data_IF_772332609581
#
_entry.id   IF_772332609581
#
_cell.length_a   1.000
_cell.length_b   1.000
_cell.length_c   1.000
_cell.angle_alpha   90.00
_cell.angle_beta   90.00
_cell.angle_gamma   90.00
#
_symmetry.space_group_name_H-M   'P 1'
#
loop_
_entity.id
_entity.type
_entity.pdbx_description
1 polymer ?
#
# COMPACT_ATOMS: atom_id res chain seq x y z
N UNK A 1 11.39 58.18 50.06
CA UNK A 1 10.21 56.82 49.85
C UNK A 1 8.78 57.25 49.72
N UNK A 2 8.56 56.92 48.60
CA UNK A 2 6.94 57.97 48.38
C UNK A 2 6.09 56.45 48.16
N UNK A 3 5.47 56.51 49.27
CA UNK A 3 4.55 55.44 49.14
C UNK A 3 3.09 55.72 48.50
N UNK A 4 3.17 55.02 47.58
CA UNK A 4 2.05 54.82 46.37
C UNK A 4 0.85 54.85 47.10
N UNK A 5 -0.37 55.03 48.03
CA UNK A 5 -1.18 54.09 47.95
C UNK A 5 -2.44 54.05 47.26
N UNK A 6 -2.31 53.07 46.38
CA UNK A 6 -3.35 52.55 45.64
C UNK A 6 -4.59 52.44 46.13
N UNK A 7 -5.75 52.70 45.54
CA UNK A 7 -7.29 52.17 46.22
C UNK A 7 -7.21 51.14 45.79
N UNK A 8 -8.35 50.28 46.06
CA UNK A 8 -8.86 49.01 46.05
C UNK A 8 -9.28 48.84 44.76
N UNK A 9 -9.80 49.59 43.58
CA UNK A 9 -10.10 49.51 42.46
C UNK A 9 -8.67 49.34 41.76
N UNK A 10 -7.77 50.53 42.09
CA UNK A 10 -6.33 50.46 41.14
C UNK A 10 -5.72 49.15 40.78
N UNK A 11 -5.76 48.83 42.06
CA UNK A 11 -4.85 47.66 42.73
C UNK A 11 -5.59 46.50 41.71
N UNK A 12 -6.94 46.08 41.82
CA UNK A 12 -7.49 45.51 41.22
C UNK A 12 -7.12 45.39 39.17
N UNK A 13 -7.43 46.43 38.90
CA UNK A 13 -7.24 46.83 37.62
C UNK A 13 -5.51 46.38 37.38
N UNK A 14 -4.81 46.68 38.37
CA UNK A 14 -3.38 46.38 37.87
C UNK A 14 -3.25 44.59 37.80
N UNK A 15 -4.05 44.23 38.63
CA UNK A 15 -3.95 42.68 39.03
C UNK A 15 -4.62 42.06 37.43
N UNK A 16 -5.24 42.77 36.74
CA UNK A 16 -6.12 42.61 35.35
C UNK A 16 -5.01 42.99 34.76
N UNK A 17 -5.05 43.84 34.57
CA UNK A 17 -3.56 44.19 33.64
C UNK A 17 -2.21 43.50 33.12
N UNK A 18 -2.01 42.81 34.84
CA UNK A 18 -0.93 41.77 34.84
C UNK A 18 -1.30 40.59 34.21
N UNK A 19 -2.82 39.76 34.55
CA UNK A 19 -3.20 38.74 33.85
C UNK A 19 -3.01 38.62 32.17
N UNK A 20 -3.56 39.81 32.20
CA UNK A 20 -3.81 40.11 30.70
C UNK A 20 -2.10 40.13 29.56
N UNK A 21 -1.22 40.12 30.06
CA UNK A 21 -0.04 40.56 29.99
C UNK A 21 0.56 39.23 29.72
N UNK A 22 0.41 38.55 31.16
CA UNK A 22 0.92 37.38 31.34
C UNK A 22 0.04 36.38 30.22
N UNK A 23 -1.27 36.40 29.69
CA UNK A 23 -2.02 35.23 28.77
C UNK A 23 -1.16 35.68 27.23
N UNK A 24 -0.81 36.91 27.02
CA UNK A 24 -0.20 37.43 25.58
C UNK A 24 1.25 37.04 25.58
N UNK A 25 1.84 36.55 26.91
CA UNK A 25 3.63 35.88 26.56
C UNK A 25 3.05 34.39 26.71
N UNK A 26 1.91 33.45 26.87
CA UNK A 26 2.18 32.81 27.25
C UNK A 26 1.41 32.63 25.62
N UNK A 27 0.40 32.82 25.25
CA UNK A 27 -0.01 32.91 23.48
C UNK A 27 1.53 33.06 22.67
N UNK A 28 2.10 33.59 22.94
CA UNK A 28 3.40 33.57 22.12
C UNK A 28 4.63 32.34 22.10
N UNK A 29 4.84 31.96 23.38
CA UNK A 29 4.66 30.90 23.54
C UNK A 29 4.27 29.55 22.95
N UNK A 30 3.46 29.49 23.44
CA UNK A 30 2.38 28.64 22.63
C UNK A 30 2.87 28.78 20.31
N UNK A 31 2.57 30.02 20.42
CA UNK A 31 3.20 30.15 18.65
C UNK A 31 4.57 29.79 18.47
N UNK A 32 5.73 30.49 19.33
CA UNK A 32 6.89 29.82 19.13
C UNK A 32 7.36 28.26 19.05
N UNK A 33 6.66 27.67 19.94
CA UNK A 33 6.43 26.14 20.20
C UNK A 33 5.82 25.39 18.86
N UNK A 34 5.02 26.30 18.39
CA UNK A 34 3.82 24.99 17.10
C UNK A 34 5.34 26.12 16.16
N UNK A 35 5.89 26.81 15.41
CA UNK A 35 6.19 27.24 14.89
C UNK A 35 7.68 26.13 14.68
N UNK A 36 8.34 25.95 16.35
CA UNK A 36 9.48 25.05 15.64
C UNK A 36 8.84 23.72 15.80
N UNK A 37 7.96 22.88 15.96
CA UNK A 37 7.24 21.75 15.55
C UNK A 37 6.72 21.66 13.95
N UNK A 38 6.72 22.89 13.47
CA UNK A 38 6.33 22.95 12.46
C UNK A 38 7.67 22.87 11.46
N UNK A 39 8.85 23.92 11.56
CA UNK A 39 10.68 23.52 11.19
C UNK A 39 11.02 21.89 11.50
N UNK A 40 10.48 21.53 12.29
CA UNK A 40 11.30 20.21 12.82
C UNK A 40 10.13 19.01 11.71
N UNK A 41 9.18 19.10 11.39
CA UNK A 41 8.24 18.25 10.61
C UNK A 41 9.30 18.90 9.02
N UNK A 42 9.07 20.08 8.67
CA UNK A 42 9.92 20.38 7.10
C UNK A 42 10.74 19.63 6.93
N UNK A 43 12.25 19.57 7.99
CA UNK A 43 13.36 19.35 8.18
C UNK A 43 12.90 17.71 8.04
N UNK A 44 12.20 17.40 8.44
CA UNK A 44 12.11 15.77 8.56
C UNK A 44 11.75 15.62 6.91
N UNK A 45 10.70 16.37 6.54
CA UNK A 45 10.64 16.27 4.77
C UNK A 45 11.88 16.73 4.04
N UNK A 46 12.73 17.57 4.25
CA UNK A 46 13.51 17.79 3.80
C UNK A 46 14.88 16.63 3.59
N UNK A 47 15.25 15.87 5.06
CA UNK A 47 15.66 15.19 5.26
C UNK A 47 15.76 14.06 4.38
N UNK A 48 14.05 13.37 4.13
CA UNK A 48 13.29 12.47 3.32
C UNK A 48 13.63 12.86 2.19
N UNK A 49 13.71 13.86 1.47
CA UNK A 49 13.97 14.18 -0.04
C UNK A 49 15.71 14.08 -0.15
N UNK A 50 16.35 14.22 0.79
CA UNK A 50 18.17 13.63 0.69
C UNK A 50 18.26 12.42 0.41
N UNK A 51 17.29 11.81 0.82
CA UNK A 51 17.34 10.50 0.57
C UNK A 51 16.92 10.15 -0.70
N UNK A 52 16.10 10.69 -1.34
CA UNK A 52 15.18 10.11 -2.29
C UNK A 52 16.32 10.40 -3.81
N UNK A 53 17.00 11.73 -3.53
CA UNK A 53 17.93 11.92 -4.58
C UNK A 53 19.32 10.87 -5.01
N UNK A 54 19.34 9.90 -3.57
CA UNK A 54 20.12 8.91 -3.58
C UNK A 54 20.02 7.70 -3.71
N UNK A 55 18.24 7.45 -4.17
CA UNK A 55 17.42 6.35 -4.64
C UNK A 55 18.25 6.02 -6.19
N UNK A 56 18.27 7.40 -7.45
CA UNK A 56 18.57 7.41 -8.19
C UNK A 56 19.80 6.88 -8.77
N UNK A 57 20.37 6.43 -8.11
CA UNK A 57 21.98 5.80 -8.83
C UNK A 57 22.36 4.39 -7.87
N UNK A 58 21.41 3.83 -7.39
CA UNK A 58 21.71 2.13 -6.98
C UNK A 58 21.06 0.88 -8.03
N UNK A 59 21.88 0.77 -8.67
CA UNK A 59 22.56 -0.58 -9.41
C UNK A 59 20.62 -0.97 -10.07
N UNK A 60 20.88 -1.11 -11.26
CA UNK A 60 20.18 -1.70 -12.72
C UNK A 60 20.70 -3.05 -12.24
N UNK A 61 20.33 -3.90 -11.32
CA UNK A 61 20.69 -5.39 -11.66
C UNK A 61 19.69 -6.13 -12.41
N UNK A 62 20.95 -7.03 -13.42
CA UNK A 62 20.33 -7.86 -14.67
C UNK A 62 18.96 -8.41 -13.99
N UNK A 63 17.75 -7.89 -14.04
CA UNK A 63 16.82 -9.40 -14.00
C UNK A 63 17.10 -10.56 -14.31
N UNK A 64 17.39 -11.12 -14.02
CA UNK A 64 17.39 -12.54 -14.55
C UNK A 64 16.10 -12.91 -14.89
N UNK A 65 15.75 -13.44 -16.09
CA UNK A 65 14.53 -13.53 -16.70
C UNK A 65 14.45 -15.29 -16.01
N UNK A 66 13.08 -15.25 -14.74
CA UNK A 66 12.72 -16.18 -14.40
C UNK A 66 11.29 -16.47 -15.47
N UNK A 67 11.27 -18.00 -15.00
CA UNK A 67 9.74 -18.58 -15.23
C UNK A 67 8.86 -17.75 -14.69
N UNK A 68 7.60 -17.18 -15.81
CA UNK A 68 6.83 -16.19 -15.51
C UNK A 68 5.84 -17.47 -15.23
N UNK A 69 5.30 -17.03 -13.51
CA UNK A 69 4.32 -17.81 -12.91
C UNK A 69 2.67 -17.62 -13.57
N UNK A 70 2.42 -18.53 -14.09
CA UNK A 70 0.87 -18.14 -14.49
C UNK A 70 0.15 -17.28 -14.07
N UNK A 71 -0.57 -16.32 -14.78
CA UNK A 71 -1.93 -15.98 -13.63
C UNK A 71 -2.65 -16.86 -13.38
N UNK A 72 -3.51 -16.54 -12.18
CA UNK A 72 -4.05 -17.53 -11.87
C UNK A 72 -5.38 -17.64 -12.00
N UNK A 73 -6.35 -18.67 -12.39
CA UNK A 73 -7.39 -19.16 -12.89
C UNK A 73 -8.66 -18.57 -11.92
N UNK A 74 -9.17 -17.65 -12.40
CA UNK A 74 -10.27 -17.15 -11.38
C UNK A 74 -12.18 -17.58 -12.06
N UNK A 75 -12.68 -18.34 -11.21
CA UNK A 75 -14.21 -19.24 -11.51
C UNK A 75 -14.41 -18.09 -10.64
N UNK A 76 -15.57 -16.91 -11.12
CA UNK A 76 -16.80 -16.53 -10.40
C UNK A 76 -17.83 -17.85 -10.63
N UNK A 77 -17.93 -18.65 -9.23
CA UNK A 77 -19.35 -19.23 -8.67
C UNK A 77 -20.34 -18.52 -9.17
N UNK A 78 -21.32 -18.95 -10.05
CA UNK A 78 -22.48 -18.24 -10.48
C UNK A 78 -23.71 -17.94 -9.48
N UNK A 79 -22.71 -17.84 -8.21
CA UNK A 79 -24.10 -17.91 -6.62
C UNK A 79 -23.97 -15.63 -6.36
N UNK A 80 -24.48 -15.64 -6.33
CA UNK A 80 -24.99 -13.93 -5.47
C UNK A 80 -26.29 -14.35 -5.24
N UNK A 81 -25.96 -14.10 -3.72
CA UNK A 81 -27.18 -13.87 -2.79
C UNK A 81 -27.43 -13.02 -1.77
N UNK A 82 -28.57 -12.43 -1.50
CA UNK A 82 -28.79 -11.52 -0.09
C UNK A 82 -28.83 -11.95 1.15
N UNK A 83 -27.89 -11.46 2.38
CA UNK A 83 -28.06 -12.38 3.38
C UNK A 83 -28.40 -10.70 3.78
N UNK A 84 -29.51 -11.22 5.22
CA UNK A 84 -29.56 -9.78 6.53
C UNK A 84 -28.78 -10.06 7.11
N UNK A 85 -28.37 -9.25 7.78
CA UNK A 85 -27.26 -8.89 8.62
C UNK A 85 -27.07 -7.86 9.28
N UNK A 86 -28.48 -7.83 10.63
CA UNK A 86 -28.73 -6.41 11.54
C UNK A 86 -28.92 -5.45 10.51
N UNK A 87 -29.92 -5.53 9.93
CA UNK A 87 -31.23 -5.28 9.18
C UNK A 87 -30.29 -3.94 7.67
N UNK A 88 -29.15 -4.62 7.83
CA UNK A 88 -28.51 -4.34 6.08
C UNK A 88 -28.48 -5.29 4.90
N UNK A 89 -28.80 -5.39 4.27
CA UNK A 89 -28.88 -6.19 2.75
C UNK A 89 -27.37 -6.33 2.40
N UNK A 90 -26.55 -7.24 2.72
CA UNK A 90 -25.22 -7.56 2.22
C UNK A 90 -24.86 -8.43 0.88
N UNK A 91 -24.80 -8.11 0.38
CA UNK A 91 -24.47 -9.03 -1.23
C UNK A 91 -23.48 -10.12 -0.49
N UNK A 92 -23.83 -11.06 -0.61
CA UNK A 92 -23.16 -12.24 -0.70
C UNK A 92 -22.48 -12.95 -2.39
N UNK A 93 -21.34 -13.47 -2.36
CA UNK A 93 -20.65 -14.10 -3.39
C UNK A 93 -19.80 -15.11 -3.02
N UNK A 94 -19.78 -16.28 -4.29
CA UNK A 94 -18.61 -17.31 -3.92
C UNK A 94 -17.90 -16.37 -4.89
N UNK A 95 -16.40 -17.26 -4.71
CA UNK A 95 -15.60 -17.19 -6.07
C UNK A 95 -14.21 -18.04 -5.42
N UNK A 96 -13.46 -18.29 -6.84
CA UNK A 96 -12.44 -19.04 -6.46
C UNK A 96 -11.03 -18.59 -7.72
N UNK A 97 -10.20 -18.60 -6.88
CA UNK A 97 -9.06 -18.84 -7.22
C UNK A 97 -7.97 -19.87 -7.28
N UNK A 98 -7.44 -20.08 -8.66
CA UNK A 98 -6.21 -21.11 -8.70
C UNK A 98 -4.89 -20.70 -8.62
N UNK A 99 -4.02 -20.78 -7.61
CA UNK A 99 -2.21 -20.48 -8.09
C UNK A 99 -1.66 -21.17 -7.95
N UNK A 100 -0.76 -21.03 -8.89
CA UNK A 100 0.38 -21.55 -9.63
C UNK A 100 2.03 -21.55 -8.87
N UNK A 101 1.96 -20.73 -7.98
CA UNK A 101 3.05 -19.98 -7.18
C UNK A 101 2.69 -18.65 -6.68
N UNK A 102 3.41 -17.90 -6.09
CA UNK A 102 3.42 -16.26 -5.76
C UNK A 102 3.50 -15.25 -6.68
N UNK A 103 2.61 -14.97 -7.52
CA UNK A 103 2.42 -14.22 -8.44
C UNK A 103 2.27 -12.77 -7.91
N UNK A 104 2.34 -12.29 -7.02
CA UNK A 104 2.55 -10.94 -6.63
C UNK A 104 4.06 -10.36 -6.17
N UNK A 105 4.77 -11.50 -5.90
CA UNK A 105 6.31 -10.77 -5.95
C UNK A 105 6.61 -9.99 -7.27
N UNK A 106 7.41 -8.64 -6.43
CA UNK A 106 7.40 -7.22 -6.86
C UNK A 106 6.24 -6.70 -7.55
N UNK A 107 4.74 -7.03 -7.62
CA UNK A 107 3.99 -6.57 -7.90
C UNK A 107 3.84 -4.92 -8.10
N UNK A 108 4.19 -4.08 -7.05
CA UNK A 108 4.46 -2.89 -6.40
C UNK A 108 5.03 -2.26 -7.43
N UNK A 109 6.41 -2.71 -7.59
CA UNK A 109 6.93 -2.22 -8.43
C UNK A 109 6.74 -2.53 -9.66
N UNK A 110 6.87 -3.41 -10.38
CA UNK A 110 5.86 -3.38 -11.73
C UNK A 110 4.95 -2.49 -12.38
N UNK A 111 3.74 -2.37 -11.17
CA UNK A 111 2.45 -1.55 -11.38
C UNK A 111 3.11 0.10 -11.46
N UNK A 112 3.67 0.42 -10.49
CA UNK A 112 4.49 1.90 -10.60
C UNK A 112 5.70 1.94 -11.80
N UNK A 113 6.10 0.86 -12.63
CA UNK A 113 7.21 1.03 -13.78
C UNK A 113 6.24 0.95 -15.27
N UNK A 114 4.73 0.28 -14.91
CA UNK A 114 4.28 0.25 -15.59
C UNK A 114 3.65 1.73 -15.86
N UNK A 115 2.84 2.32 -14.59
CA UNK A 115 2.31 3.53 -14.60
C UNK A 115 3.06 4.67 -15.00
N UNK A 116 4.33 4.94 -14.73
CA UNK A 116 5.29 5.92 -15.26
C UNK A 116 5.44 5.79 -16.53
N UNK A 117 5.64 4.28 -17.56
CA UNK A 117 5.77 4.67 -18.96
C UNK A 117 4.40 4.48 -19.59
N UNK A 118 2.89 4.57 -18.74
CA UNK A 118 2.04 4.64 -19.52
C UNK A 118 1.80 6.50 -19.11
N UNK A 119 2.39 7.15 -18.24
CA UNK A 119 2.15 8.76 -18.06
C UNK A 119 3.33 9.24 -18.99
N UNK A 120 4.10 8.70 -19.45
CA UNK A 120 5.30 9.29 -20.59
C UNK A 120 4.61 8.78 -22.02
N UNK A 121 3.90 7.83 -22.27
CA UNK A 121 2.89 7.84 -23.35
C UNK A 121 2.15 9.03 -23.64
N UNK A 122 1.15 9.41 -22.51
CA UNK A 122 0.23 10.23 -22.50
C UNK A 122 0.81 11.33 -22.77
N UNK A 123 1.60 11.80 -22.61
CA UNK A 123 2.67 13.17 -22.80
C UNK A 123 3.27 13.31 -24.22
N UNK A 124 3.90 12.08 -25.13
CA UNK A 124 3.62 12.30 -26.14
C UNK A 124 2.57 12.92 -27.01
N UNK A 125 1.51 12.08 -26.85
CA UNK A 125 -0.03 12.28 -27.41
C UNK A 125 -0.18 13.51 -27.01
N UNK A 126 -0.13 14.72 -25.56
CA UNK A 126 -0.27 15.92 -25.74
C UNK A 126 0.19 16.86 -26.14
N UNK A 127 1.75 16.53 -26.63
CA UNK A 127 3.11 17.04 -27.43
C UNK A 127 2.32 16.92 -28.57
N UNK A 128 1.78 16.21 -29.59
CA UNK A 128 1.41 15.82 -31.07
C UNK A 128 -0.54 16.49 -30.67
N UNK A 129 -0.87 16.63 -30.29
CA UNK A 129 -2.69 16.95 -29.62
C UNK A 129 -1.92 18.60 -30.39
N UNK A 130 -1.42 19.20 -28.87
CA UNK A 130 -0.96 20.61 -29.35
C UNK A 130 -0.45 21.25 -30.62
N UNK A 131 0.19 20.31 -31.38
CA UNK A 131 -0.45 20.87 -32.58
C UNK A 131 -1.21 20.74 -33.36
N UNK A 132 -2.28 19.88 -32.74
CA UNK A 132 -3.21 19.87 -33.69
C UNK A 132 -4.42 20.74 -33.48
N UNK A 133 -4.14 21.21 -31.74
CA UNK A 133 -5.06 22.53 -31.05
C UNK A 133 -6.43 21.50 -30.79
N UNK A 134 -6.45 20.25 -30.22
CA UNK A 134 -7.62 19.61 -29.94
C UNK A 134 -7.18 19.67 -28.42
N UNK A 135 -7.95 20.88 -28.04
CA UNK A 135 -8.03 21.30 -26.14
C UNK A 135 -8.66 20.24 -25.34
N UNK A 136 -10.03 19.90 -26.01
CA UNK A 136 -10.92 18.97 -25.03
C UNK A 136 -10.34 17.72 -25.18
N UNK A 137 -9.54 17.17 -26.18
CA UNK A 137 -8.92 16.22 -25.89
C UNK A 137 -7.31 15.87 -25.56
N UNK A 138 -6.77 17.16 -24.92
CA UNK A 138 -6.03 17.24 -23.99
C UNK A 138 -5.86 17.42 -22.95
N UNK A 139 -7.21 18.31 -22.39
CA UNK A 139 -7.54 18.14 -21.10
C UNK A 139 -8.16 16.66 -20.16
N UNK A 140 -8.80 15.68 -21.21
CA UNK A 140 -8.80 14.78 -20.92
C UNK A 140 -7.43 13.77 -20.70
N UNK A 141 -6.69 14.16 -21.72
CA UNK A 141 -5.12 13.28 -21.00
C UNK A 141 -4.36 13.96 -19.90
N UNK A 142 -4.92 15.40 -19.52
CA UNK A 142 -4.11 15.74 -18.27
C UNK A 142 -4.93 15.40 -17.32
N UNK A 143 -6.36 15.04 -16.88
CA UNK A 143 -6.81 14.49 -16.06
C UNK A 143 -6.25 12.88 -15.97
N UNK A 144 -6.31 12.17 -17.23
CA UNK A 144 -5.57 10.49 -16.71
C UNK A 144 -4.53 11.11 -16.29
N UNK A 145 -3.10 11.98 -16.89
CA UNK A 145 -2.07 11.65 -16.08
C UNK A 145 -1.94 12.17 -14.96
N UNK A 146 -2.80 13.02 -14.30
CA UNK A 146 -3.18 13.23 -12.65
C UNK A 146 -3.41 12.48 -12.43
N UNK A 147 -4.22 11.11 -12.58
CA UNK A 147 -5.06 10.48 -12.05
C UNK A 147 -4.22 9.30 -11.76
N UNK A 148 -3.61 9.04 -12.55
CA UNK A 148 -2.36 7.57 -12.18
C UNK A 148 -1.32 7.97 -11.72
N UNK A 149 -0.94 9.58 -11.77
CA UNK A 149 -0.02 10.18 -10.98
C UNK A 149 -0.12 10.42 -9.49
N UNK A 150 -1.26 10.65 -9.66
CA UNK A 150 -1.86 10.77 -7.68
C UNK A 150 -1.99 9.06 -7.45
N UNK A 151 -2.36 8.20 -8.20
CA UNK A 151 -2.70 6.81 -7.76
C UNK A 151 -0.97 6.50 -7.61
N UNK A 152 0.30 7.07 -8.00
CA UNK A 152 1.11 5.97 -7.93
C UNK A 152 1.90 6.67 -7.07
N UNK A 153 2.48 7.98 -6.64
CA UNK A 153 3.28 8.94 -5.85
C UNK A 153 2.52 9.10 -5.21
N UNK A 154 1.14 9.37 -4.66
CA UNK A 154 0.53 10.34 -3.89
C UNK A 154 0.72 12.08 -4.59
N UNK A 155 0.48 12.74 -3.43
CA UNK A 155 0.77 14.50 -3.98
C UNK A 155 2.16 14.44 -4.09
N UNK A 156 3.34 13.91 -4.01
CA UNK A 156 4.83 13.80 -4.22
C UNK A 156 4.79 14.07 -5.99
N UNK A 157 3.76 13.78 -6.46
CA UNK A 157 3.48 13.51 -7.89
C UNK A 157 3.60 15.01 -8.54
N UNK A 158 3.18 15.83 -7.77
CA UNK A 158 3.09 17.07 -8.54
C UNK A 158 4.17 18.08 -7.71
N UNK A 159 5.21 17.46 -7.52
CA UNK A 159 6.80 17.92 -7.72
C UNK A 159 7.35 17.20 -9.10
N UNK A 160 7.34 15.90 -9.07
CA UNK A 160 7.72 15.34 -10.52
C UNK A 160 7.51 16.13 -12.09
N UNK A 161 6.33 15.90 -11.81
CA UNK A 161 5.57 16.37 -13.31
C UNK A 161 5.86 17.87 -13.63
N UNK A 162 6.18 18.08 -14.77
CA UNK A 162 6.06 19.41 -15.32
C UNK A 162 4.33 19.74 -15.60
N UNK A 163 4.34 21.09 -14.96
CA UNK A 163 2.65 21.87 -15.20
C UNK A 163 2.22 21.81 -16.45
N UNK A 164 3.21 21.69 -17.61
CA UNK A 164 2.49 21.98 -18.68
C UNK A 164 1.54 20.42 -19.30
N UNK A 165 1.79 19.50 -18.32
CA UNK A 165 0.98 18.10 -18.62
C UNK A 165 -0.10 17.87 -17.27
N UNK A 166 -0.33 19.37 -16.37
CA UNK A 166 -0.79 19.12 -15.57
C UNK A 166 -2.45 19.50 -16.19
N UNK A 167 -3.40 19.36 -15.47
CA UNK A 167 -5.21 19.80 -15.68
C UNK A 167 -5.13 21.15 -15.25
N UNK A 168 -5.37 22.75 -15.60
CA UNK A 168 -5.82 23.90 -15.30
C UNK A 168 -6.56 23.99 -13.83
N UNK A 169 -7.40 23.26 -13.36
CA UNK A 169 -7.82 22.73 -11.85
C UNK A 169 -7.64 21.41 -11.91
N UNK A 170 -6.43 21.45 -11.17
CA UNK A 170 -6.09 20.86 -9.65
C UNK A 170 -7.33 20.02 -9.30
N UNK A 171 -7.33 18.50 -9.55
CA UNK A 171 -8.37 17.62 -8.56
C UNK A 171 -8.56 17.53 -7.36
N UNK A 172 -9.00 18.58 -6.50
CA UNK A 172 -8.98 18.34 -4.96
C UNK A 172 -9.23 17.00 -4.29
N UNK A 173 -8.01 16.25 -4.16
CA UNK A 173 -7.82 14.68 -3.72
C UNK A 173 -7.97 14.26 -2.22
N UNK A 174 -8.85 13.93 -2.05
CA UNK A 174 -9.03 13.10 -0.37
C UNK A 174 -7.21 11.88 -0.37
N UNK A 175 -7.03 11.86 0.65
CA UNK A 175 -5.80 10.66 0.54
C UNK A 175 -5.90 9.28 0.15
N UNK A 176 -5.43 9.36 -0.93
CA UNK A 176 -5.58 8.08 -2.02
C UNK A 176 -4.08 7.29 -1.10
N UNK A 177 -4.14 6.26 -0.48
CA UNK A 177 -3.17 5.51 -0.58
C UNK A 177 -2.70 4.69 -1.70
N UNK A 178 -1.30 5.31 -1.93
CA UNK A 178 -0.39 5.43 -3.42
C UNK A 178 0.65 4.17 -3.22
N UNK A 179 0.18 3.48 -4.53
CA UNK A 179 1.39 2.30 -4.60
C UNK A 179 3.09 2.75 -4.38
N UNK A 180 3.66 3.93 -4.09
CA UNK A 180 4.83 4.01 -3.63
C UNK A 180 5.06 3.86 -2.09
N UNK A 181 3.71 4.26 -1.25
CA UNK A 181 3.82 3.95 0.64
C UNK A 181 3.85 2.76 0.49
N UNK A 182 2.73 1.68 -0.25
CA UNK A 182 2.54 0.38 -0.08
C UNK A 182 3.62 0.13 -0.57
N UNK A 183 4.15 0.23 -1.61
CA UNK A 183 5.48 -0.83 -1.65
C UNK A 183 6.99 -0.35 -0.71
N UNK A 184 6.70 0.65 0.34
CA UNK A 184 8.08 0.83 1.20
C UNK A 184 6.84 0.23 2.58
N UNK A 185 6.01 -0.64 2.96
CA UNK A 185 5.11 -0.82 4.06
C UNK A 185 5.23 -2.49 3.72
N UNK A 186 4.66 -2.86 2.78
CA UNK A 186 5.16 -4.54 2.14
C UNK A 186 5.80 -4.55 1.26
N UNK A 187 7.19 -4.96 2.21
CA UNK A 187 8.33 -5.14 1.72
C UNK A 187 8.48 -6.47 1.59
N UNK A 188 8.71 -7.17 0.78
CA UNK A 188 9.36 -8.25 0.35
C UNK A 188 10.75 -8.79 1.10
N UNK A 189 10.69 -9.83 2.04
CA UNK A 189 12.15 -10.67 2.35
C UNK A 189 13.42 -10.48 1.39
N UNK A 190 14.07 -9.63 1.89
CA UNK A 190 15.55 -9.53 1.11
C UNK A 190 16.45 -10.78 0.38
N UNK A 191 16.27 -11.74 1.37
CA UNK A 191 16.68 -13.34 1.11
C UNK A 191 15.50 -13.99 0.92
N UNK A 192 15.30 -14.44 -0.29
CA UNK A 192 14.47 -15.47 -1.22
C UNK A 192 15.58 -16.83 -1.55
N UNK A 193 14.77 -17.56 -1.27
CA UNK A 193 15.13 -19.00 -1.88
C UNK A 193 14.82 -18.97 -3.60
N UNK A 194 16.03 -19.34 -4.22
CA UNK A 194 15.39 -18.61 -5.73
C UNK A 194 13.94 -19.48 -6.02
N UNK A 195 13.74 -20.73 -5.56
CA UNK A 195 11.97 -21.30 -5.95
C UNK A 195 10.94 -20.28 -5.22
N UNK A 196 11.31 -19.38 -4.62
CA UNK A 196 9.98 -18.62 -4.56
C UNK A 196 9.55 -18.13 -5.46
N UNK A 197 10.14 -17.86 -6.47
CA UNK A 197 10.25 -17.16 -7.92
C UNK A 197 9.74 -18.06 -9.10
N UNK A 198 9.65 -19.05 -8.68
CA UNK A 198 9.07 -20.33 -9.28
C UNK A 198 7.52 -20.97 -9.27
N UNK A 199 6.99 -21.81 -10.32
CA UNK A 199 5.52 -23.04 -9.76
C UNK A 199 5.76 -23.22 -8.57
N UNK A 200 4.94 -23.65 -7.87
CA UNK A 200 4.94 -24.84 -6.78
C UNK A 200 5.14 -25.96 -7.26
N UNK A 201 5.62 -26.32 -8.28
CA UNK A 201 5.83 -27.23 -8.84
C UNK A 201 7.82 -27.59 -8.33
N UNK A 202 8.42 -26.06 -8.47
CA UNK A 202 9.43 -26.34 -8.36
C UNK A 202 9.80 -25.90 -6.95
N UNK A 203 8.81 -25.87 -5.96
CA UNK A 203 9.28 -25.99 -4.35
C UNK A 203 9.26 -27.50 -4.14
N UNK A 204 10.35 -27.86 -3.27
CA UNK A 204 11.08 -29.24 -2.99
C UNK A 204 10.02 -29.57 -1.89
N UNK A 205 9.40 -30.66 -1.73
CA UNK A 205 8.67 -30.90 -0.93
C UNK A 205 7.36 -30.22 -0.29
N UNK A 206 6.65 -29.90 -1.45
CA UNK A 206 5.46 -29.52 -1.99
C UNK A 206 4.13 -30.19 -0.67
N UNK A 207 4.26 -31.70 -0.70
CA UNK A 207 3.41 -32.09 -0.20
C UNK A 207 3.85 -32.48 1.04
N UNK A 208 4.58 -32.31 1.91
CA UNK A 208 5.13 -32.20 3.19
C UNK A 208 5.99 -31.36 3.76
N UNK A 209 6.53 -30.48 3.37
CA UNK A 209 7.14 -29.46 3.81
C UNK A 209 6.37 -27.58 3.65
N UNK A 210 5.81 -27.95 3.29
CA UNK A 210 4.69 -26.44 2.57
C UNK A 210 3.29 -26.64 3.16
N UNK A 211 3.44 -25.78 4.86
CA UNK A 211 2.14 -25.89 5.07
C UNK A 211 2.03 -24.46 4.92
N UNK A 212 0.40 -24.16 4.47
CA UNK A 212 -0.15 -23.35 4.78
C UNK A 212 -0.92 -22.87 5.60
N UNK A 213 -0.75 -22.30 7.05
CA UNK A 213 -1.28 -21.80 8.65
C UNK A 213 -1.82 -21.06 8.18
N UNK A 214 -3.18 -21.09 7.85
CA UNK A 214 -4.39 -20.05 7.75
C UNK A 214 -4.46 -19.18 9.43
N UNK A 215 -4.21 -18.17 9.58
CA UNK A 215 -4.76 -17.23 10.65
C UNK A 215 -5.77 -16.69 10.79
N UNK A 216 -6.45 -17.03 11.91
CA UNK A 216 -8.30 -16.43 12.57
C UNK A 216 -7.70 -15.08 12.74
N UNK A 217 -6.62 -14.06 12.57
CA UNK A 217 -6.32 -13.14 12.43
C UNK A 217 -6.22 -12.23 10.98
N UNK A 218 -6.72 -13.36 9.77
CA UNK A 218 -7.60 -12.95 8.67
C UNK A 218 -8.49 -12.17 8.91
N UNK A 219 -8.59 -11.06 7.72
CA UNK A 219 -10.11 -10.63 7.73
C UNK A 219 -10.68 -11.67 7.29
N UNK A 220 -10.15 -12.12 6.62
CA UNK A 220 -10.91 -13.10 5.68
C UNK A 220 -10.90 -14.50 6.16
N UNK A 221 -10.59 -14.49 7.25
CA UNK A 221 -10.60 -15.85 7.77
C UNK A 221 -11.93 -16.69 7.88
N UNK A 222 -12.95 -15.89 8.13
CA UNK A 222 -14.47 -16.84 8.31
C UNK A 222 -14.73 -17.16 7.14
N UNK A 223 -14.08 -16.48 5.79
CA UNK A 223 -15.11 -16.57 4.57
C UNK A 223 -13.78 -17.40 3.32
N UNK A 224 -12.70 -17.88 3.98
CA UNK A 224 -11.52 -18.42 3.00
C UNK A 224 -11.57 -19.55 3.51
N UNK A 225 -11.73 -20.55 2.55
CA UNK A 225 -11.17 -22.25 2.52
C UNK A 225 -9.73 -22.09 1.61
N UNK A 226 -8.94 -22.73 1.78
CA UNK A 226 -7.73 -22.74 1.40
C UNK A 226 -6.93 -24.26 1.15
N UNK A 227 -7.39 -24.87 0.09
CA UNK A 227 -6.48 -25.68 -0.20
C UNK A 227 -5.13 -25.99 -0.68
N UNK A 228 -4.58 -27.36 -1.30
CA UNK A 228 -3.53 -27.76 -1.91
C UNK A 228 -3.70 -29.03 -2.16
N UNK A 229 -3.66 -28.73 -3.79
CA UNK A 229 -4.03 -29.94 -4.44
C UNK A 229 -3.25 -30.22 -5.39
N UNK A 230 -3.26 -30.85 -6.71
CA UNK A 230 -2.61 -31.21 -8.17
C UNK A 230 -3.50 -31.02 -8.97
N UNK A 231 -3.52 -30.49 -9.46
CA UNK A 231 -4.43 -30.53 -10.75
C UNK A 231 -3.02 -30.40 -12.05
N UNK A 232 -3.32 -31.42 -13.01
CA UNK A 232 -3.08 -32.23 -14.09
C UNK A 232 -1.44 -32.31 -13.98
N UNK A 233 -1.12 -32.67 -12.39
CA UNK A 233 0.46 -33.03 -12.66
C UNK A 233 0.92 -31.82 -11.62
N UNK A 234 -0.12 -30.78 -11.41
CA UNK A 234 0.63 -29.44 -11.28
C UNK A 234 0.67 -29.08 -10.12
N UNK A 235 1.41 -28.79 -8.67
CA UNK A 235 1.26 -28.57 -7.08
C UNK A 235 0.16 -26.70 -7.36
N UNK A 236 -0.55 -26.85 -6.77
CA UNK A 236 -2.09 -25.61 -7.00
C UNK A 236 -2.57 -25.06 -5.74
N UNK A 237 -2.73 -23.70 -5.02
CA UNK A 237 -2.96 -23.49 -3.85
C UNK A 237 -4.50 -22.58 -4.52
N UNK A 238 -5.44 -23.40 -4.23
CA UNK A 238 -6.80 -22.70 -4.23
C UNK A 238 -7.28 -22.32 -3.29
N UNK A 239 -7.78 -20.90 -3.62
CA UNK A 239 -8.76 -19.75 -2.45
C UNK A 239 -10.30 -20.43 -2.99
N UNK A 240 -10.97 -20.78 -1.94
CA UNK A 240 -12.41 -20.38 -2.08
C UNK A 240 -13.14 -19.79 -1.38
N UNK A 241 -13.73 -18.28 -1.72
CA UNK A 241 -14.60 -17.52 -0.62
C UNK A 241 -15.79 -17.48 -0.87
N UNK A 242 -16.46 -17.48 -0.18
CA UNK A 242 -18.13 -17.63 0.59
C UNK A 242 -17.97 -16.30 1.31
N UNK A 243 -18.71 -15.43 1.12
CA UNK A 243 -18.63 -13.88 1.51
C UNK A 243 -19.24 -12.65 1.04
N UNK A 244 -19.11 -11.51 1.70
CA UNK A 244 -19.67 -9.98 1.70
C UNK A 244 -18.81 -9.84 0.08
N UNK A 245 -19.45 -9.36 -0.59
CA UNK A 245 -18.65 -8.75 -2.00
C UNK A 245 -17.74 -7.60 -1.82
N UNK A 246 -18.04 -6.48 -1.04
CA UNK A 246 -17.43 -5.40 -0.78
C UNK A 246 -16.20 -5.82 -0.26
N UNK A 247 -16.03 -6.66 0.08
CA UNK A 247 -14.62 -7.19 0.79
C UNK A 247 -13.50 -7.12 -0.34
N UNK A 248 -14.14 -7.92 -1.20
CA UNK A 248 -13.34 -8.36 -2.59
C UNK A 248 -13.32 -6.87 -3.91
N UNK A 249 -13.61 -5.68 -3.09
CA UNK A 249 -13.52 -5.08 -4.14
C UNK A 249 -12.68 -3.58 -3.77
N UNK A 250 -11.92 -3.85 -2.70
CA UNK A 250 -10.56 -3.07 -2.15
C UNK A 250 -9.66 -3.49 -2.56
N UNK A 251 -9.29 -1.77 -3.89
CA UNK A 251 -8.15 -2.24 -4.61
C UNK A 251 -6.67 -2.59 -4.17
N UNK A 252 -6.61 -1.50 -2.67
CA UNK A 252 -5.25 -1.42 -2.53
C UNK A 252 -5.13 -2.13 -1.23
N UNK A 253 -6.18 -3.76 -0.92
CA UNK A 253 -6.12 -4.41 0.26
C UNK A 253 -5.39 -5.32 0.29
N UNK A 254 -3.96 -5.51 0.46
CA UNK A 254 -3.64 -7.15 0.69
C UNK A 254 -4.34 -7.49 1.97
N UNK A 255 -4.86 -8.46 1.93
CA UNK A 255 -4.88 -9.38 3.37
C UNK A 255 -4.61 -10.52 3.61
N UNK A 256 -3.82 -10.11 5.14
CA UNK A 256 -3.05 -11.47 5.50
C UNK A 256 -3.47 -12.81 5.42
N UNK A 257 -3.16 -13.62 4.91
CA UNK A 257 -4.21 -14.93 5.15
C UNK A 257 -3.41 -16.07 5.99
N UNK A 258 -1.91 -15.58 6.08
CA UNK A 258 -1.73 -16.70 7.48
C UNK A 258 -0.03 -16.80 7.01
N UNK A 259 0.56 -17.95 7.41
CA UNK A 259 2.12 -18.47 7.19
C UNK A 259 2.33 -19.25 6.28
N UNK A 260 3.30 -19.20 5.35
CA UNK A 260 4.41 -20.18 4.43
C UNK A 260 5.21 -20.68 5.32
N UNK A 261 5.55 -21.51 6.14
CA UNK A 261 6.68 -22.48 6.14
C UNK A 261 7.18 -23.27 5.02
N UNK A 262 8.71 -22.84 5.07
CA UNK A 262 9.27 -23.54 3.69
C UNK A 262 10.64 -24.25 4.60
N UNK A 263 11.08 -25.49 4.62
CA UNK A 263 11.47 -26.45 5.01
C UNK A 263 13.10 -26.29 3.79
N UNK A 264 13.94 -25.73 4.31
CA UNK A 264 14.93 -26.02 2.79
C UNK A 264 16.40 -26.65 3.29
N UNK A 265 16.76 -27.87 2.55
CA UNK A 265 17.99 -28.30 2.89
C UNK A 265 19.41 -27.55 2.54
N UNK A 266 19.95 -26.89 2.95
CA UNK A 266 21.52 -26.78 2.59
C UNK A 266 22.65 -27.47 2.53
N UNK A 267 22.51 -27.95 0.75
CA UNK A 267 23.45 -29.23 0.49
C UNK A 267 24.68 -29.12 0.90
N UNK A 268 25.20 -28.14 1.60
CA UNK A 268 26.73 -28.66 2.39
C UNK A 268 26.69 -28.79 4.02
N UNK A 269 25.39 -28.64 4.66
CA UNK A 269 25.75 -29.09 6.12
C UNK A 269 24.25 -29.70 6.57
N UNK A 270 23.54 -30.08 5.77
CA UNK A 270 21.75 -31.01 5.87
C UNK A 270 21.64 -30.06 7.30
N UNK A 271 21.97 -28.96 7.61
CA UNK A 271 20.91 -28.26 8.43
C UNK A 271 19.06 -27.89 7.50
N UNK A 272 18.51 -28.56 8.38
CA UNK A 272 17.05 -27.89 7.94
C UNK A 272 16.89 -26.64 8.00
N UNK A 273 16.88 -25.40 7.29
CA UNK A 273 16.33 -23.96 7.48
C UNK A 273 14.86 -23.82 7.23
N UNK A 274 14.13 -23.55 8.53
CA UNK A 274 12.72 -23.32 8.30
C UNK A 274 12.31 -22.08 8.51
N UNK A 275 12.50 -21.67 6.71
CA UNK A 275 11.95 -19.97 6.58
C UNK A 275 10.58 -19.79 6.84
N UNK A 276 10.07 -18.92 7.62
CA UNK A 276 8.40 -18.14 7.42
C UNK A 276 8.39 -17.10 6.66
N UNK A 277 7.25 -17.33 5.90
CA UNK A 277 6.97 -16.21 5.27
C UNK A 277 5.30 -15.35 5.18
N UNK A 278 5.58 -14.54 5.62
CA UNK A 278 3.94 -14.12 6.02
C UNK A 278 3.36 -13.75 4.44
N UNK A 279 2.29 -14.63 4.53
CA UNK A 279 1.48 -14.38 2.99
C UNK A 279 0.09 -13.82 3.32
N UNK A 280 0.19 -12.90 1.98
CA UNK A 280 -0.87 -11.96 1.93
C UNK A 280 -1.61 -12.25 0.65
N UNK A 281 -2.98 -11.87 0.09
CA UNK A 281 -3.66 -12.04 -0.75
C UNK A 281 -4.84 -11.00 -0.79
N UNK A 282 -4.26 -10.61 -2.52
CA UNK A 282 -5.21 -9.65 -2.64
C UNK A 282 -5.81 -9.28 -3.91
N UNK A 283 -7.64 -9.71 -3.78
CA UNK A 283 -8.60 -10.39 -4.25
C UNK A 283 -9.19 -9.53 -5.47
N UNK A 284 -8.30 -7.99 -5.28
CA UNK A 284 -8.73 -7.27 -6.50
C UNK A 284 -7.83 -7.25 -7.58
N UNK A 285 -6.45 -7.48 -7.44
CA UNK A 285 -5.45 -7.66 -8.51
C UNK A 285 -4.83 -9.36 -8.31
N UNK A 286 -6.01 -10.42 -7.44
CA UNK A 286 -5.55 -11.49 -7.91
C UNK A 286 -4.38 -11.73 -7.42
N UNK A 287 -3.92 -11.34 -6.44
CA UNK A 287 -2.26 -11.65 -6.37
C UNK A 287 -2.16 -12.40 -5.31
N UNK A 288 -0.96 -13.33 -5.18
CA UNK A 288 -0.65 -14.11 -3.87
C UNK A 288 0.89 -13.70 -3.79
N UNK A 289 1.03 -13.26 -2.44
CA UNK A 289 2.37 -12.19 -2.45
C UNK A 289 2.87 -12.76 -0.89
N UNK A 290 4.04 -12.43 -0.44
CA UNK A 290 4.68 -12.62 0.86
C UNK A 290 5.70 -11.34 1.22
N UNK A 291 5.14 -10.26 2.46
CA UNK A 291 6.02 -9.41 3.04
C UNK A 291 6.93 -10.25 4.22
N UNK A 292 7.70 -9.13 4.64
CA UNK A 292 8.25 -9.27 5.86
C UNK A 292 6.83 -9.12 7.39
N UNK A 293 6.35 -8.36 6.98
CA UNK A 293 5.09 -7.54 8.13
C UNK A 293 3.73 -8.02 7.79
N UNK A 294 3.22 -8.52 8.67
CA UNK A 294 1.74 -9.00 8.76
C UNK A 294 0.44 -7.39 7.93
N UNK A 295 -0.33 -7.10 7.45
CA UNK A 295 -0.53 -5.85 7.37
C UNK A 295 -2.43 -6.47 7.23
N UNK A 296 -3.49 -5.61 7.17
CA UNK A 296 -4.58 -5.75 6.88
C UNK A 296 -5.33 -7.14 7.76
N UNK A 297 -5.14 -7.27 9.20
CA UNK A 297 -5.38 -8.66 9.95
C UNK A 297 -6.42 -7.49 10.96
N UNK A 298 -6.79 -8.76 11.39
CA UNK A 298 -7.99 -8.16 12.76
C UNK A 298 -7.00 -7.44 13.69
N UNK A 299 -6.83 -5.97 14.05
CA UNK A 299 -6.29 -5.85 15.52
C UNK A 299 -7.03 -6.29 15.99
N UNK A 300 -6.52 -6.84 17.27
CA UNK A 300 -7.25 -7.09 18.95
C UNK A 300 -7.70 -5.89 19.02
N UNK A 301 -8.80 -5.56 18.71
CA UNK A 301 -9.51 -4.64 19.76
C UNK A 301 -9.47 -4.88 21.02
N UNK A 302 -8.49 -4.59 21.79
CA UNK A 302 -7.84 -4.62 23.35
C UNK A 302 -8.77 -3.31 24.04
#
# INVERSE_FOLDING_TARGET
MIKINYSKKEKFLFILLLFIFLFFIILQIFYDLNILNFKKKIQKIINKKKNFVHYEKKEEKKVVIKNKIPKPEIFPIDQTWIENNNNQNIIMIKKKWIFYGLNGINFYKEKIIKNKNKIDKLKKIIDIEEKNKNVEKIEKIKNQIEFIGLKTYGTSFYDYINKKYLPKKIINFYPFDNLIELEKIQQEPKKFNNCIYDTFDQWNNWDNKIIFEKSEESLLFNYLTIMQEKKDGKNILILEYTGPKEILEEELMDYYLGKIKLSIIQNESNKDLNIEYKCHFNPFFNTLSIYKEKFNYKNKIS
#
